data_IF_926809090917
#
_entry.id   IF_926809090917
#
_cell.length_a   1.000
_cell.length_b   1.000
_cell.length_c   1.000
_cell.angle_alpha   90.00
_cell.angle_beta   90.00
_cell.angle_gamma   90.00
#
_symmetry.space_group_name_H-M   'P 1'
#
loop_
_entity.id
_entity.type
_entity.pdbx_description
1 polymer ?
#
# COMPACT_ATOMS: atom_id res chain seq x y z
N UNK A 1 15.69 -14.59 18.88
CA UNK A 1 14.35 -14.85 18.32
C UNK A 1 14.13 -12.50 18.48
N UNK A 2 13.53 -12.27 17.70
CA UNK A 2 13.65 -11.01 17.25
C UNK A 2 11.98 -10.61 16.64
N UNK A 3 11.29 -9.85 16.77
CA UNK A 3 10.10 -9.21 15.89
C UNK A 3 10.15 -8.02 15.80
N UNK A 4 10.10 -7.44 14.73
CA UNK A 4 10.40 -5.75 14.14
C UNK A 4 8.86 -5.77 13.59
N UNK A 5 8.08 -4.64 13.89
CA UNK A 5 7.09 -4.22 13.44
C UNK A 5 7.31 -2.48 13.39
N UNK A 6 6.45 -2.23 12.49
CA UNK A 6 6.55 -1.04 11.62
C UNK A 6 4.64 -0.58 11.16
N UNK A 7 4.26 0.79 11.93
CA UNK A 7 2.95 0.78 11.90
C UNK A 7 2.91 2.49 11.61
N UNK A 8 1.61 3.01 11.12
CA UNK A 8 0.87 4.50 11.46
C UNK A 8 0.84 4.57 12.84
N UNK A 9 -0.32 3.36 12.92
CA UNK A 9 -0.50 3.91 14.40
C UNK A 9 -1.40 2.19 15.02
N UNK A 10 -1.81 2.56 16.08
CA UNK A 10 -2.36 0.99 16.86
C UNK A 10 -3.63 1.39 17.60
N UNK A 11 -4.33 0.15 17.11
CA UNK A 11 -6.21 0.02 17.34
C UNK A 11 -6.21 -1.50 17.49
N UNK A 12 -5.16 -2.17 18.13
CA UNK A 12 -5.58 -3.51 18.14
C UNK A 12 -6.71 -4.20 19.06
N UNK A 13 -7.14 -3.12 20.38
CA UNK A 13 -8.11 -2.99 21.11
C UNK A 13 -9.36 -1.94 20.81
N UNK A 14 -10.84 -2.51 21.21
CA UNK A 14 -11.90 -1.94 20.83
C UNK A 14 -11.37 -0.09 21.37
N UNK A 15 -10.95 -0.21 23.06
CA UNK A 15 -11.03 1.08 23.24
C UNK A 15 -10.05 1.92 23.23
N UNK A 16 -9.08 1.80 22.12
CA UNK A 16 -7.89 2.66 20.98
C UNK A 16 -8.99 2.96 19.73
N UNK A 17 -10.05 2.36 19.02
CA UNK A 17 -10.40 2.39 18.04
C UNK A 17 -10.69 4.04 17.61
N UNK A 18 -11.15 5.03 18.73
CA UNK A 18 -11.42 6.54 18.27
C UNK A 18 -12.75 6.77 18.27
N UNK A 19 -13.15 8.30 18.39
CA UNK A 19 -14.06 8.46 18.39
C UNK A 19 -15.25 8.00 19.32
N UNK A 20 -14.69 7.95 20.86
CA UNK A 20 -15.47 7.36 21.93
C UNK A 20 -16.40 5.89 21.61
N UNK A 21 -15.33 5.40 20.85
CA UNK A 21 -15.76 3.79 20.67
C UNK A 21 -15.00 2.84 21.59
N UNK A 22 -15.36 2.41 22.95
CA UNK A 22 -15.23 2.17 23.97
C UNK A 22 -15.76 0.25 23.49
N UNK A 23 -17.03 -0.02 23.07
CA UNK A 23 -17.33 -1.23 23.21
C UNK A 23 -17.55 -1.77 21.80
N UNK A 24 -17.11 -2.92 21.73
CA UNK A 24 -18.06 -3.82 20.12
C UNK A 24 -18.83 -4.36 20.24
N UNK A 25 -20.15 -3.90 19.99
CA UNK A 25 -21.39 -4.98 20.03
C UNK A 25 -21.29 -5.88 18.65
N UNK A 26 -20.16 -5.60 17.76
CA UNK A 26 -20.35 -6.81 16.48
C UNK A 26 -19.85 -8.07 17.00
N UNK A 27 -18.47 -7.77 18.15
CA UNK A 27 -17.88 -9.07 18.32
C UNK A 27 -16.64 -9.79 17.28
N UNK A 28 -16.48 -8.28 16.50
CA UNK A 28 -15.47 -8.46 15.62
C UNK A 28 -13.54 -7.88 15.52
N UNK A 29 -14.03 -7.58 17.15
CA UNK A 29 -12.45 -7.00 17.26
C UNK A 29 -11.56 -8.41 17.69
N UNK A 30 -12.18 -9.57 18.27
CA UNK A 30 -11.82 -10.67 19.02
C UNK A 30 -10.18 -10.82 18.33
N UNK A 31 -10.16 -10.87 16.99
CA UNK A 31 -8.49 -11.10 16.35
C UNK A 31 -7.18 -9.91 16.59
N UNK A 32 -8.18 -8.33 16.78
CA UNK A 32 -7.01 -7.98 17.40
C UNK A 32 -6.26 -8.04 18.56
N UNK A 33 -7.72 -8.27 19.70
CA UNK A 33 -6.92 -8.60 20.90
C UNK A 33 -6.21 -9.58 20.88
N UNK A 34 -6.49 -10.73 20.04
CA UNK A 34 -5.57 -11.69 19.85
C UNK A 34 -4.18 -11.96 19.40
N UNK A 35 -4.02 -10.90 18.47
CA UNK A 35 -2.33 -10.45 17.86
C UNK A 35 -1.97 -9.31 19.39
N UNK A 36 -2.89 -8.58 20.18
CA UNK A 36 -2.25 -7.74 21.21
C UNK A 36 -1.83 -8.64 22.32
N UNK A 37 -2.70 -9.86 22.85
CA UNK A 37 -1.98 -11.07 23.71
C UNK A 37 -1.11 -11.74 23.49
N UNK A 38 -0.77 -12.11 22.43
CA UNK A 38 0.28 -13.01 21.44
C UNK A 38 1.49 -12.22 20.82
N UNK A 39 1.50 -10.50 21.04
CA UNK A 39 2.65 -9.74 21.20
C UNK A 39 3.29 -10.27 22.61
N UNK A 40 2.40 -9.60 23.82
CA UNK A 40 3.04 -9.56 24.61
C UNK A 40 3.17 -10.85 25.46
N UNK A 41 2.51 -12.13 25.35
CA UNK A 41 2.95 -13.38 25.59
C UNK A 41 4.19 -13.67 24.92
N UNK A 42 4.65 -13.95 23.55
CA UNK A 42 5.79 -13.58 23.32
C UNK A 42 6.85 -12.73 23.79
N UNK A 43 6.70 -11.95 24.01
CA UNK A 43 7.79 -11.02 24.81
C UNK A 43 8.14 -11.69 25.71
N UNK A 44 7.06 -11.78 27.07
CA UNK A 44 7.11 -12.18 28.65
C UNK A 44 7.39 -13.96 28.65
N UNK A 45 6.44 -14.76 27.86
CA UNK A 45 6.85 -16.03 28.31
C UNK A 45 7.65 -16.86 27.13
N UNK A 46 7.66 -16.43 25.96
CA UNK A 46 8.87 -17.04 25.17
C UNK A 46 10.46 -16.13 25.02
N UNK A 47 10.42 -14.71 26.40
CA UNK A 47 11.53 -14.26 26.27
C UNK A 47 12.15 -13.95 24.96
N UNK A 48 10.61 -13.45 23.93
CA UNK A 48 11.32 -12.87 22.57
C UNK A 48 11.73 -11.34 22.35
N UNK A 49 12.38 -10.73 21.64
CA UNK A 49 12.27 -9.06 21.59
C UNK A 49 11.81 -8.40 20.58
N UNK A 50 10.90 -7.96 21.24
CA UNK A 50 9.93 -6.68 20.07
C UNK A 50 10.22 -5.48 20.14
N UNK A 51 10.76 -5.40 18.66
CA UNK A 51 10.78 -3.83 18.10
C UNK A 51 9.74 -3.38 17.48
N UNK A 52 8.97 -2.06 17.88
CA UNK A 52 8.13 -1.54 17.06
C UNK A 52 8.94 0.10 17.10
N UNK A 53 8.52 0.48 15.41
CA UNK A 53 8.79 1.74 15.25
C UNK A 53 7.27 2.18 14.62
N UNK A 54 7.12 3.66 14.63
CA UNK A 54 5.89 3.76 14.92
C UNK A 54 5.98 5.57 14.26
N UNK A 55 4.55 5.89 14.12
CA UNK A 55 4.49 7.50 13.58
C UNK A 55 4.77 8.17 14.78
N UNK A 56 5.40 9.44 14.85
CA UNK A 56 5.27 10.39 15.97
C UNK A 56 3.80 11.27 16.27
N UNK A 57 2.69 10.70 17.34
CA UNK A 57 1.50 11.39 18.04
C UNK A 57 2.02 12.05 19.50
N UNK A 58 1.66 13.36 19.49
CA UNK A 58 1.58 13.99 20.28
C UNK A 58 0.30 13.17 21.66
N UNK A 59 1.38 13.08 22.57
CA UNK A 59 0.62 12.01 24.01
C UNK A 59 1.19 10.55 23.54
N UNK A 60 1.18 10.10 22.63
CA UNK A 60 1.90 8.74 21.87
C UNK A 60 0.86 7.64 21.94
N UNK A 61 0.70 6.28 21.95
CA UNK A 61 0.31 5.37 21.98
C UNK A 61 -0.37 4.54 22.76
N UNK A 62 -1.76 4.66 23.68
CA UNK A 62 -1.37 3.82 25.07
C UNK A 62 -1.35 2.44 24.37
N UNK A 63 -1.55 1.45 23.71
CA UNK A 63 -1.71 0.13 23.54
C UNK A 63 0.09 -0.73 23.40
N UNK A 64 0.65 0.56 22.45
CA UNK A 64 2.32 0.37 22.81
C UNK A 64 3.08 0.86 24.21
N UNK A 65 2.38 1.95 24.49
CA UNK A 65 3.03 1.99 26.00
C UNK A 65 2.60 0.90 27.06
N UNK A 66 1.42 0.30 27.05
CA UNK A 66 0.69 -0.89 27.73
C UNK A 66 2.12 -1.89 27.47
N UNK A 67 2.09 -2.06 25.92
CA UNK A 67 3.18 -3.53 25.88
C UNK A 67 4.62 -3.33 26.24
N UNK A 68 5.03 -2.20 26.28
CA UNK A 68 6.26 -1.99 26.86
C UNK A 68 6.46 -2.03 27.88
N UNK A 69 5.65 -1.35 28.90
CA UNK A 69 5.17 -1.31 30.73
C UNK A 69 4.92 -3.04 31.09
N UNK A 70 3.94 -3.71 29.93
CA UNK A 70 4.22 -5.42 30.89
C UNK A 70 5.25 -6.34 29.99
N UNK A 71 5.82 -6.00 29.29
CA UNK A 71 6.75 -6.72 28.83
C UNK A 71 8.26 -7.10 29.62
N UNK A 72 8.67 -6.18 30.57
CA UNK A 72 9.25 -6.47 30.98
C UNK A 72 10.63 -6.26 30.23
N UNK A 73 10.98 -5.15 29.25
CA UNK A 73 12.10 -4.83 28.66
C UNK A 73 12.25 -5.24 27.77
N UNK A 74 11.18 -6.10 26.91
CA UNK A 74 11.43 -7.15 25.77
C UNK A 74 10.52 -6.50 24.56
N UNK A 75 9.66 -5.82 24.74
CA UNK A 75 9.00 -4.73 23.76
C UNK A 75 9.55 -3.56 24.03
N UNK A 76 10.23 -3.03 22.79
CA UNK A 76 10.80 -1.15 22.65
C UNK A 76 9.93 -0.60 21.92
N UNK A 77 10.05 0.83 21.85
CA UNK A 77 9.00 1.69 20.92
C UNK A 77 10.27 3.10 20.47
N UNK A 78 9.91 3.04 19.10
CA UNK A 78 10.35 4.26 18.81
C UNK A 78 9.36 4.86 18.10
N UNK A 79 9.44 6.26 17.82
CA UNK A 79 8.48 7.13 17.51
C UNK A 79 9.52 8.02 16.40
N UNK A 80 9.15 8.10 15.61
CA UNK A 80 9.46 9.08 14.05
C UNK A 80 8.56 9.94 13.91
N UNK A 81 9.29 11.54 14.08
CA UNK A 81 8.78 12.15 13.42
C UNK A 81 9.61 13.46 12.24
N UNK A 82 8.57 12.93 11.80
CA UNK A 82 8.77 13.34 9.90
C UNK A 82 9.05 14.56 9.62
N UNK A 83 8.40 15.48 11.04
CA UNK A 83 8.52 16.88 10.57
C UNK A 83 9.70 17.27 11.33
N UNK A 84 10.25 16.57 11.54
CA UNK A 84 11.78 17.11 11.61
C UNK A 84 13.24 17.06 10.24
N UNK A 85 12.18 16.03 9.14
CA UNK A 85 13.41 16.27 8.26
C UNK A 85 12.59 16.41 6.78
N UNK A 86 11.19 16.66 6.75
CA UNK A 86 10.06 16.84 5.77
C UNK A 86 9.24 17.74 6.55
N UNK A 87 8.35 18.76 5.51
CA UNK A 87 7.37 19.60 5.51
C UNK A 87 6.58 19.10 6.50
N UNK A 88 6.30 17.30 6.03
CA UNK A 88 5.28 16.88 6.55
C UNK A 88 5.30 15.59 6.10
N UNK A 89 4.18 15.17 6.48
CA UNK A 89 4.51 13.02 6.54
C UNK A 89 4.59 12.40 8.08
N UNK A 90 3.88 10.97 7.65
CA UNK A 90 4.14 9.90 8.81
C UNK A 90 5.09 8.31 8.40
N UNK A 91 5.03 7.95 9.41
CA UNK A 91 5.44 6.34 9.38
C UNK A 91 4.46 5.42 8.66
N UNK A 92 3.67 5.11 7.55
CA UNK A 92 2.73 4.66 6.82
C UNK A 92 2.89 3.39 6.40
N UNK A 93 3.95 2.67 6.61
CA UNK A 93 4.35 1.55 6.25
C UNK A 93 4.03 0.08 7.43
N UNK A 94 3.16 -0.83 6.73
CA UNK A 94 2.16 -1.57 8.00
C UNK A 94 3.24 -2.94 7.71
N UNK A 95 4.25 -3.21 7.87
CA UNK A 95 5.30 -4.53 7.97
C UNK A 95 5.75 -5.26 9.11
N UNK A 96 6.03 -6.94 8.73
CA UNK A 96 6.61 -7.43 9.96
C UNK A 96 7.67 -8.15 9.50
N UNK A 97 8.81 -8.03 9.89
CA UNK A 97 10.06 -9.09 9.29
C UNK A 97 10.52 -9.96 11.03
N UNK A 98 10.47 -11.17 11.08
CA UNK A 98 10.75 -12.32 12.48
C UNK A 98 11.99 -12.70 11.94
N UNK A 99 12.84 -12.83 12.60
CA UNK A 99 14.47 -13.62 12.76
C UNK A 99 14.94 -13.57 11.49
N UNK A 100 14.66 -12.32 10.37
CA UNK A 100 15.05 -12.20 8.74
C UNK A 100 14.54 -13.53 8.07
N UNK A 101 13.61 -14.19 8.63
CA UNK A 101 13.04 -15.43 7.90
C UNK A 101 11.84 -15.33 7.51
N UNK A 102 10.66 -14.59 8.15
CA UNK A 102 9.57 -14.08 7.73
C UNK A 102 9.26 -13.04 7.74
N UNK A 103 8.28 -12.47 7.06
CA UNK A 103 8.02 -11.04 6.79
C UNK A 103 6.29 -11.19 6.27
N UNK A 104 5.49 -10.45 6.36
CA UNK A 104 4.61 -9.75 5.39
C UNK A 104 5.05 -7.91 5.79
N UNK A 105 3.66 -7.21 4.43
CA UNK A 105 3.90 -6.29 3.91
C UNK A 105 3.00 -6.10 3.01
N UNK A 106 2.17 -4.80 3.16
CA UNK A 106 0.67 -4.91 2.82
C UNK A 106 -0.18 -3.63 3.64
N UNK A 107 -1.63 -3.38 3.11
CA UNK A 107 -2.20 -2.40 3.41
C UNK A 107 -2.84 -2.41 4.77
N UNK A 108 -2.88 -3.57 5.35
CA UNK A 108 -3.71 -3.27 6.85
C UNK A 108 -2.51 -3.18 8.29
N UNK A 109 -3.51 -1.96 8.71
CA UNK A 109 -2.90 -1.13 9.97
C UNK A 109 -2.92 -2.23 10.74
N UNK A 110 -2.68 -1.97 12.05
CA UNK A 110 -2.59 -2.66 13.30
C UNK A 110 -3.67 -2.12 13.94
N UNK A 111 -4.75 -2.56 13.23
CA UNK A 111 -5.99 -2.42 13.50
C UNK A 111 -7.11 -3.33 13.71
N UNK A 112 -7.82 -3.95 14.54
CA UNK A 112 -8.83 -4.72 14.45
C UNK A 112 -9.98 -4.77 12.94
N UNK A 113 -9.90 -3.68 13.50
CA UNK A 113 -10.96 -3.29 11.74
C UNK A 113 -9.85 -3.72 10.83
N UNK A 114 -8.80 -3.74 10.57
CA UNK A 114 -8.20 -4.34 9.44
C UNK A 114 -8.15 -5.46 8.97
N UNK A 115 -8.21 -6.36 9.73
CA UNK A 115 -8.43 -7.83 9.93
C UNK A 115 -10.15 -8.58 9.73
N UNK A 116 -11.06 -7.76 10.16
CA UNK A 116 -12.61 -8.08 10.05
C UNK A 116 -13.44 -7.32 9.36
N UNK A 117 -13.19 -5.81 9.11
CA UNK A 117 -14.30 -4.55 9.14
C UNK A 117 -13.33 -3.88 7.29
N UNK A 118 -12.33 -3.95 7.43
CA UNK A 118 -11.51 -3.31 5.97
C UNK A 118 -11.13 -4.42 4.73
N UNK A 119 -11.43 -3.83 3.72
CA UNK A 119 -10.76 -5.19 2.73
C UNK A 119 -9.13 -4.32 2.57
N UNK A 120 -8.38 -5.23 2.77
CA UNK A 120 -7.20 -5.32 2.68
C UNK A 120 -6.44 -5.85 1.58
N UNK A 121 -4.94 -5.89 1.12
CA UNK A 121 -4.22 -7.11 0.67
C UNK A 121 -2.62 -6.87 1.10
N UNK A 122 -2.35 -8.25 1.52
CA UNK A 122 -1.04 -7.92 1.65
C UNK A 122 -0.49 -9.61 1.49
N UNK A 123 1.08 -9.39 1.62
CA UNK A 123 1.67 -11.08 1.33
C UNK A 123 2.56 -11.01 2.30
N UNK A 124 1.89 -12.52 3.31
CA UNK A 124 3.47 -13.30 4.03
C UNK A 124 3.85 -13.90 3.29
N UNK A 125 5.49 -13.89 4.03
CA UNK A 125 6.13 -14.88 3.04
C UNK A 125 6.65 -15.83 4.03
N UNK A 126 7.12 -16.88 4.60
CA UNK A 126 7.26 -17.77 6.01
C UNK A 126 8.50 -18.70 4.82
N UNK A 127 9.67 -18.62 5.58
CA UNK A 127 11.05 -19.38 5.42
C UNK A 127 11.91 -18.53 4.40
N UNK A 128 11.56 -17.49 4.37
CA UNK A 128 11.96 -16.99 3.00
C UNK A 128 12.78 -15.29 3.46
N UNK A 129 14.20 -16.13 4.14
CA UNK A 129 15.22 -15.14 4.62
C UNK A 129 15.92 -14.52 3.70
N UNK A 130 16.13 -14.61 2.29
CA UNK A 130 16.86 -13.88 1.63
C UNK A 130 16.14 -12.34 1.70
N UNK A 131 14.22 -11.93 1.28
CA UNK A 131 13.18 -11.19 1.77
C UNK A 131 13.08 -10.41 2.70
N UNK A 132 13.13 -11.68 3.61
CA UNK A 132 12.88 -10.85 5.08
C UNK A 132 13.91 -10.21 5.80
N UNK A 133 15.24 -10.65 5.89
CA UNK A 133 16.69 -9.78 5.98
C UNK A 133 16.83 -8.62 4.92
N UNK A 134 16.45 -8.61 3.01
CA UNK A 134 16.20 -7.69 2.90
C UNK A 134 15.29 -6.13 3.55
N UNK A 135 14.09 -6.77 3.85
CA UNK A 135 13.32 -5.81 4.43
C UNK A 135 13.69 -5.71 6.33
N UNK A 136 14.42 -5.98 6.50
CA UNK A 136 14.68 -6.01 8.03
C UNK A 136 15.72 -4.73 7.93
N UNK A 137 16.63 -4.64 6.81
CA UNK A 137 17.26 -3.74 6.49
C UNK A 137 16.89 -2.50 6.35
N UNK A 138 15.46 -2.43 5.84
CA UNK A 138 15.04 -1.09 5.65
C UNK A 138 14.06 -0.43 7.25
N UNK A 139 13.43 -1.54 7.92
CA UNK A 139 12.88 -1.69 9.21
C UNK A 139 14.25 -1.14 10.47
N UNK A 140 15.60 -1.07 10.31
CA UNK A 140 16.59 -1.07 10.62
C UNK A 140 16.82 0.81 10.22
N UNK A 141 16.58 1.02 8.98
CA UNK A 141 16.23 2.56 8.79
C UNK A 141 15.23 3.40 9.92
N UNK A 142 14.03 2.79 9.64
CA UNK A 142 13.07 2.88 10.29
C UNK A 142 13.56 3.34 11.65
N UNK A 143 14.05 2.44 12.59
CA UNK A 143 14.31 2.24 14.30
C UNK A 143 15.03 3.14 14.49
N UNK A 144 16.62 3.22 13.45
CA UNK A 144 17.39 4.38 13.71
C UNK A 144 17.18 5.95 13.49
N UNK A 145 15.99 6.14 12.59
CA UNK A 145 15.46 7.61 12.63
C UNK A 145 14.21 7.69 13.71
N UNK A 146 13.88 7.02 14.65
CA UNK A 146 12.74 7.21 15.67
C UNK A 146 13.61 7.40 16.79
N UNK A 147 15.64 7.13 16.91
CA UNK A 147 16.08 7.75 18.05
C UNK A 147 16.31 9.30 18.19
N UNK A 148 16.69 9.93 19.26
CA UNK A 148 16.45 11.42 19.70
C UNK A 148 17.72 11.47 18.69
N UNK A 149 16.91 13.13 18.64
CA UNK A 149 18.77 13.68 17.33
C UNK A 149 19.12 13.09 16.40
N UNK A 150 18.06 11.97 15.46
CA UNK A 150 18.17 11.71 14.57
C UNK A 150 18.50 12.52 13.47
N UNK A 151 19.32 12.30 12.60
CA UNK A 151 19.50 13.23 10.91
C UNK A 151 19.26 12.40 10.27
N UNK A 152 18.84 12.42 8.79
CA UNK A 152 19.19 11.87 7.36
C UNK A 152 20.19 11.72 7.00
N UNK A 153 21.10 10.80 6.40
CA UNK A 153 23.00 10.77 6.37
C UNK A 153 22.63 11.36 4.61
N UNK A 154 23.49 11.64 4.05
CA UNK A 154 23.90 12.00 3.04
C UNK A 154 24.37 10.90 1.96
N UNK A 155 24.48 9.77 2.89
CA UNK A 155 23.98 8.38 2.47
C UNK A 155 24.17 7.42 3.60
N UNK A 156 23.75 6.46 3.40
CA UNK A 156 23.07 5.40 4.39
C UNK A 156 24.24 4.27 4.06
N UNK A 157 24.79 3.53 5.65
CA UNK A 157 25.82 2.65 5.92
C UNK A 157 25.46 1.03 4.29
N UNK A 158 26.87 0.64 4.69
CA UNK A 158 26.77 -0.65 3.86
C UNK A 158 25.98 -1.69 4.22
N UNK A 159 25.51 -1.86 5.36
CA UNK A 159 24.76 -2.83 6.20
C UNK A 159 23.07 -2.60 6.13
N UNK A 160 23.07 -1.65 5.64
CA UNK A 160 21.12 -1.02 5.49
C UNK A 160 20.74 -1.04 3.67
N UNK A 161 22.47 -1.35 2.92
CA UNK A 161 22.16 -1.40 1.79
C UNK A 161 21.66 -2.71 0.99
N UNK A 162 20.97 -2.86 -0.74
CA UNK A 162 21.15 -4.34 -1.08
C UNK A 162 21.20 -4.41 -2.75
N UNK A 163 21.37 -5.47 -2.84
CA UNK A 163 21.92 -5.61 -4.47
C UNK A 163 20.37 -6.00 -4.88
N UNK A 164 19.51 -6.10 -4.39
CA UNK A 164 18.38 -6.15 -4.94
C UNK A 164 17.27 -4.55 -5.15
N UNK A 165 17.39 -4.87 -6.81
CA UNK A 165 16.53 -3.49 -7.42
C UNK A 165 15.77 -3.84 -8.74
N UNK A 166 15.20 -3.47 -9.44
CA UNK A 166 14.40 -3.74 -11.26
C UNK A 166 14.88 -4.44 -11.76
N UNK A 167 16.55 -3.89 -12.08
CA UNK A 167 17.50 -4.56 -12.83
C UNK A 167 18.05 -6.20 -12.62
N UNK A 168 18.21 -5.74 -11.18
CA UNK A 168 18.89 -7.32 -10.44
C UNK A 168 17.52 -7.76 -9.09
N UNK A 169 16.64 -8.23 -9.57
CA UNK A 169 16.07 -8.76 -8.38
C UNK A 169 15.95 -9.80 -7.39
N UNK A 170 15.81 -10.21 -6.86
CA UNK A 170 16.41 -11.19 -5.86
C UNK A 170 15.36 -12.28 -6.28
N UNK A 171 15.81 -13.83 -6.63
CA UNK A 171 15.27 -14.84 -7.02
C UNK A 171 14.94 -15.27 -5.85
N UNK A 172 13.22 -15.79 -5.99
CA UNK A 172 12.58 -16.26 -4.48
C UNK A 172 11.70 -17.60 -5.02
N UNK A 173 12.56 -19.29 -4.63
CA UNK A 173 12.62 -20.08 -5.33
C UNK A 173 11.24 -20.32 -4.49
N UNK A 174 10.06 -21.26 -5.72
CA UNK A 174 9.18 -21.84 -4.78
C UNK A 174 8.45 -22.82 -6.04
N UNK A 175 7.77 -23.63 -5.22
CA UNK A 175 7.86 -25.22 -5.52
C UNK A 175 7.39 -25.16 -6.98
N UNK A 176 6.46 -24.08 -7.17
CA UNK A 176 4.87 -23.90 -8.09
C UNK A 176 5.41 -22.53 -9.55
N UNK A 177 6.84 -22.57 -8.89
CA UNK A 177 7.82 -21.45 -10.08
C UNK A 177 8.43 -20.10 -9.51
N UNK A 178 9.48 -20.00 -9.32
CA UNK A 178 10.29 -18.90 -8.89
C UNK A 178 10.10 -17.61 -9.04
N UNK A 179 10.29 -16.78 -7.88
CA UNK A 179 9.92 -15.69 -8.36
C UNK A 179 10.98 -14.44 -8.32
N UNK A 180 10.85 -13.42 -8.90
CA UNK A 180 12.09 -12.48 -9.36
C UNK A 180 11.08 -11.43 -8.34
N UNK A 181 11.68 -10.95 -7.03
CA UNK A 181 11.26 -10.20 -6.11
C UNK A 181 12.26 -8.79 -5.80
N UNK A 182 11.70 -7.51 -5.14
CA UNK A 182 12.37 -6.38 -4.20
C UNK A 182 11.50 -5.54 -4.09
N UNK A 183 12.17 -4.94 -3.11
CA UNK A 183 11.45 -4.07 -2.12
C UNK A 183 11.97 -2.78 -2.67
N UNK A 184 11.34 -1.81 -2.69
CA UNK A 184 11.32 -0.11 -2.54
C UNK A 184 10.68 0.60 -1.71
N UNK A 185 11.29 1.71 -1.40
CA UNK A 185 10.78 2.41 0.02
C UNK A 185 10.63 4.03 -0.98
N UNK A 186 10.05 4.81 0.37
CA UNK A 186 9.79 6.11 0.42
C UNK A 186 10.02 6.66 1.67
N UNK A 187 10.31 7.87 2.24
CA UNK A 187 10.40 8.67 1.15
C UNK A 187 11.88 8.72 0.53
N UNK A 188 12.44 9.72 -0.43
CA UNK A 188 13.99 9.70 -1.06
C UNK A 188 15.27 9.48 0.02
N UNK A 189 15.17 10.16 1.44
CA UNK A 189 15.97 10.46 2.76
C UNK A 189 16.01 8.46 3.26
N UNK A 190 15.11 7.86 3.22
CA UNK A 190 15.37 6.65 3.48
C UNK A 190 15.73 5.07 2.78
N UNK A 191 15.90 6.11 1.27
CA UNK A 191 16.38 5.15 0.02
C UNK A 191 17.81 4.54 0.68
N UNK A 192 17.98 3.69 0.74
CA UNK A 192 19.29 2.81 1.26
C UNK A 192 20.58 2.58 -0.22
N UNK A 193 21.54 2.11 -0.07
CA UNK A 193 22.15 2.58 -1.76
C UNK A 193 21.71 1.01 -2.02
N UNK A 194 21.37 0.65 -4.07
CA UNK A 194 20.90 -0.30 -4.29
C UNK A 194 19.54 -0.34 -4.57
N UNK A 195 18.77 0.31 -2.90
CA UNK A 195 17.33 0.42 -3.10
C UNK A 195 16.64 1.15 -3.61
N UNK A 196 15.15 0.93 -4.54
CA UNK A 196 15.15 1.83 -5.51
C UNK A 196 13.92 3.35 -4.89
N UNK A 197 13.70 3.87 -4.93
CA UNK A 197 12.64 4.95 -4.61
C UNK A 197 10.98 4.10 -4.99
N UNK A 198 9.83 4.01 -4.30
CA UNK A 198 8.44 3.50 -4.54
C UNK A 198 8.07 4.09 -5.91
N UNK A 199 8.03 5.59 -6.14
CA UNK A 199 7.08 5.72 -7.26
C UNK A 199 7.73 5.49 -8.64
N UNK A 200 8.78 5.73 -8.89
CA UNK A 200 10.31 5.01 -9.63
C UNK A 200 9.99 3.73 -10.05
N UNK A 201 9.72 2.54 -8.90
CA UNK A 201 9.88 1.04 -9.15
C UNK A 201 8.10 0.65 -9.78
N UNK A 202 7.20 1.55 -9.18
CA UNK A 202 5.78 1.52 -9.79
C UNK A 202 5.84 1.57 -11.16
N UNK A 203 6.64 3.14 -11.60
CA UNK A 203 6.49 3.49 -12.88
C UNK A 203 7.29 2.62 -14.15
N UNK A 204 8.00 1.96 -13.67
CA UNK A 204 8.68 1.38 -14.22
C UNK A 204 8.01 -0.50 -14.73
N UNK A 205 7.16 -0.65 -13.46
CA UNK A 205 6.30 -1.42 -13.59
C UNK A 205 5.11 -1.39 -14.73
N UNK A 206 4.98 -0.02 -15.06
CA UNK A 206 3.58 0.54 -15.22
C UNK A 206 4.29 0.67 -17.26
N UNK A 207 5.15 1.00 -16.71
CA UNK A 207 5.72 1.31 -18.67
C UNK A 207 6.32 -0.19 -19.28
N UNK A 208 6.43 -0.94 -18.57
CA UNK A 208 6.54 -2.42 -19.21
C UNK A 208 5.82 -2.83 -19.43
N UNK A 209 4.14 -2.68 -18.77
CA UNK A 209 2.84 -3.10 -19.50
C UNK A 209 2.87 -3.16 -20.70
N UNK A 210 2.08 -4.14 -21.53
CA UNK A 210 1.72 -4.23 -22.76
C UNK A 210 0.18 -5.07 -23.08
N UNK A 211 -0.15 -5.70 -22.11
CA UNK A 211 -1.83 -5.86 -22.38
C UNK A 211 -2.53 -5.27 -21.28
N UNK A 212 -2.63 -5.20 -19.98
CA UNK A 212 -3.58 -4.73 -19.04
C UNK A 212 -2.21 -3.94 -17.90
N UNK A 213 -3.15 -3.02 -17.23
CA UNK A 213 -2.90 -2.54 -16.02
C UNK A 213 -4.27 -2.44 -15.03
N UNK A 214 -4.06 -3.03 -14.20
CA UNK A 214 -5.12 -3.62 -13.13
C UNK A 214 -4.76 -2.82 -11.84
N UNK A 215 -5.32 -1.70 -11.48
CA UNK A 215 -4.90 -0.68 -10.26
C UNK A 215 -6.38 -0.54 -8.96
N UNK A 216 -5.46 -0.79 -7.61
CA UNK A 216 -6.40 -1.18 -6.61
C UNK A 216 -6.43 0.24 -5.70
N UNK A 217 -6.55 1.18 -5.18
CA UNK A 217 -6.02 2.29 -4.40
C UNK A 217 -7.16 2.11 -3.40
N UNK A 218 -7.01 2.55 -2.36
CA UNK A 218 -8.20 4.03 -1.60
C UNK A 218 -8.22 5.24 -1.99
N UNK A 219 -6.73 5.50 -1.95
CA UNK A 219 -6.97 7.41 -2.24
C UNK A 219 -5.98 7.68 -3.32
N UNK A 220 -6.29 8.32 -4.92
CA UNK A 220 -5.74 8.88 -5.50
C UNK A 220 -5.65 9.91 -5.95
N UNK A 221 -4.56 11.10 -6.38
CA UNK A 221 -4.39 12.32 -6.48
C UNK A 221 -2.94 12.57 -7.10
N UNK A 222 -3.21 12.99 -8.37
CA UNK A 222 -1.67 13.26 -9.25
C UNK A 222 -0.97 14.76 -8.30
N UNK A 223 -1.30 15.25 -7.70
CA UNK A 223 -0.76 16.41 -6.33
C UNK A 223 -0.60 16.02 -4.91
N UNK A 224 -0.01 16.87 -4.18
CA UNK A 224 0.08 16.63 -3.31
C UNK A 224 -1.38 17.31 -2.06
N UNK A 225 -1.38 16.53 -1.48
CA UNK A 225 -2.70 17.01 -0.50
C UNK A 225 -2.69 17.09 1.08
N UNK A 226 -1.63 17.08 1.52
CA UNK A 226 -1.21 17.21 3.40
C UNK A 226 -0.04 18.21 3.14
N UNK A 227 0.02 19.41 2.33
CA UNK A 227 0.92 20.31 2.49
C UNK A 227 0.22 21.39 2.78
N UNK A 228 -0.36 22.01 3.72
CA UNK A 228 -1.09 22.90 4.58
C UNK A 228 -1.48 23.77 3.53
N UNK A 229 -0.51 25.03 2.96
CA UNK A 229 -0.48 26.28 1.97
C UNK A 229 0.58 25.69 0.48
N UNK A 230 1.33 24.64 0.24
CA UNK A 230 2.26 24.46 -0.44
C UNK A 230 2.05 23.34 -1.31
N UNK A 231 0.51 22.83 -1.48
CA UNK A 231 0.48 22.06 -2.27
C UNK A 231 0.74 21.98 -4.05
N UNK A 232 1.15 20.85 -4.31
CA UNK A 232 2.18 21.03 -5.80
C UNK A 232 1.41 19.83 -6.63
N UNK A 233 1.65 20.68 -7.75
CA UNK A 233 1.05 19.15 -9.25
C UNK A 233 2.28 18.49 -9.35
N UNK A 234 2.26 17.11 -9.05
CA UNK A 234 3.11 16.45 -9.22
C UNK A 234 2.42 15.02 -9.93
N UNK A 235 2.80 14.70 -11.25
CA UNK A 235 1.88 13.89 -11.66
C UNK A 235 2.12 12.44 -12.53
N UNK A 236 3.42 12.13 -12.21
CA UNK A 236 4.44 11.34 -12.16
C UNK A 236 4.01 9.96 -12.63
N UNK A 237 2.78 9.82 -11.62
CA UNK A 237 2.33 8.23 -12.14
C UNK A 237 1.18 8.53 -12.76
N UNK A 238 0.37 9.69 -12.71
CA UNK A 238 -1.10 9.92 -13.81
C UNK A 238 -0.15 9.49 -14.92
N UNK A 239 0.07 10.79 -15.59
CA UNK A 239 1.41 10.30 -16.88
C UNK A 239 1.85 8.82 -16.99
N UNK A 240 2.35 8.12 -15.92
CA UNK A 240 2.60 6.93 -16.38
C UNK A 240 1.30 5.64 -16.79
N UNK A 241 0.08 5.87 -16.32
CA UNK A 241 -1.10 5.32 -16.59
C UNK A 241 -1.77 5.61 -17.92
N UNK A 242 -1.21 7.27 -17.97
CA UNK A 242 -1.75 7.77 -19.54
C UNK A 242 -1.00 7.52 -21.17
N UNK A 243 0.07 7.28 -20.64
CA UNK A 243 1.29 6.21 -21.38
C UNK A 243 1.00 5.41 -21.82
N UNK A 244 0.53 4.41 -20.27
CA UNK A 244 -0.14 2.92 -20.95
C UNK A 244 -0.95 2.89 -21.52
N UNK A 245 -2.31 3.57 -21.53
CA UNK A 245 -3.08 3.40 -22.57
C UNK A 245 -2.87 3.74 -24.03
N UNK A 246 -2.49 5.17 -23.73
CA UNK A 246 -2.29 6.17 -25.06
C UNK A 246 -1.34 5.38 -26.04
N UNK A 247 -0.17 5.48 -25.33
CA UNK A 247 0.87 4.94 -26.26
C UNK A 247 0.97 3.51 -26.16
N UNK A 248 0.63 2.36 -26.07
CA UNK A 248 1.35 1.27 -25.59
C UNK A 248 0.00 0.50 -26.08
N UNK A 249 -1.22 0.95 -26.00
CA UNK A 249 -2.60 0.08 -25.88
C UNK A 249 -3.00 -0.32 -25.39
N UNK A 250 -2.70 -0.41 -23.78
CA UNK A 250 -2.84 -1.22 -22.65
C UNK A 250 -4.55 -0.86 -22.10
N UNK A 251 -4.74 -1.63 -21.62
CA UNK A 251 -6.10 -1.86 -20.67
C UNK A 251 -6.12 -1.18 -19.42
N UNK A 252 -6.12 -0.40 -19.34
CA UNK A 252 -6.55 -0.02 -17.60
C UNK A 252 -7.47 -0.04 -17.25
N UNK A 253 -7.65 -0.79 -15.77
CA UNK A 253 -8.64 -0.56 -15.03
C UNK A 253 -8.60 -0.13 -13.41
N UNK A 254 -9.41 0.40 -13.16
CA UNK A 254 -8.55 1.16 -12.32
C UNK A 254 -9.92 1.30 -10.68
N UNK A 255 -9.47 0.59 -10.01
CA UNK A 255 -10.77 0.62 -8.81
C UNK A 255 -10.15 2.07 -7.75
N UNK A 256 -10.91 2.45 -7.20
CA UNK A 256 -10.87 3.42 -5.89
C UNK A 256 -11.56 3.78 -4.77
N UNK A 257 -11.54 3.48 -3.62
CA UNK A 257 -12.70 2.81 -2.61
C UNK A 257 -13.46 4.56 -2.53
N UNK A 258 -15.16 3.78 -2.22
CA UNK A 258 -15.99 4.62 -1.98
C UNK A 258 -16.03 4.61 -0.73
N UNK A 259 -16.33 5.39 0.23
CA UNK A 259 -16.52 5.34 1.81
C UNK A 259 -16.54 6.90 2.13
N UNK A 260 -17.28 7.57 3.82
CA UNK A 260 -17.44 8.37 3.64
C UNK A 260 -16.45 9.87 3.62
N UNK A 261 -15.48 9.43 3.82
CA UNK A 261 -14.14 10.29 3.54
C UNK A 261 -13.41 10.25 2.43
N UNK A 262 -14.15 10.14 1.28
CA UNK A 262 -13.65 10.16 -0.17
C UNK A 262 -13.48 11.61 -0.45
N UNK A 263 -12.18 12.48 -0.92
CA UNK A 263 -12.14 13.93 -1.17
C UNK A 263 -13.31 13.98 -2.50
N UNK A 264 -13.79 14.85 -2.26
CA UNK A 264 -14.92 15.21 -3.50
C UNK A 264 -14.23 15.30 -4.67
N UNK A 265 -12.90 16.24 -4.83
CA UNK A 265 -12.23 16.53 -6.33
C UNK A 265 -11.33 15.29 -6.98
N UNK A 266 -11.39 14.33 -5.92
CA UNK A 266 -10.70 12.66 -6.72
C UNK A 266 -11.85 12.52 -7.74
N UNK A 267 -13.02 12.96 -7.88
CA UNK A 267 -13.97 12.58 -8.86
C UNK A 267 -13.92 13.02 -10.16
N UNK A 268 -13.48 14.48 -10.39
CA UNK A 268 -13.33 15.98 -11.03
C UNK A 268 -11.72 14.83 -11.73
N UNK A 269 -10.44 14.59 -10.81
CA UNK A 269 -9.63 13.92 -11.47
C UNK A 269 -9.56 12.42 -12.16
N UNK A 270 -10.37 11.51 -11.13
CA UNK A 270 -10.69 10.55 -12.65
C UNK A 270 -11.60 10.61 -13.39
N UNK A 271 -12.11 11.70 -13.85
CA UNK A 271 -12.92 11.74 -14.92
C UNK A 271 -11.85 12.39 -15.59
N UNK A 272 -10.86 13.47 -15.62
CA UNK A 272 -10.02 13.78 -16.28
C UNK A 272 -8.98 12.04 -16.78
N UNK A 273 -8.56 11.76 -16.21
CA UNK A 273 -8.01 10.35 -16.10
C UNK A 273 -8.71 9.28 -17.05
N UNK A 274 -9.73 9.11 -16.94
CA UNK A 274 -10.95 8.09 -17.61
C UNK A 274 -11.25 8.58 -19.51
N UNK A 275 -11.35 10.11 -19.22
CA UNK A 275 -11.95 10.57 -20.72
C UNK A 275 -10.86 10.63 -21.69
N UNK A 276 -9.96 10.17 -21.84
CA UNK A 276 -9.27 10.34 -22.43
C UNK A 276 -9.36 8.38 -23.33
N UNK A 277 -9.65 7.90 -22.67
CA UNK A 277 -10.35 6.33 -23.47
C UNK A 277 -11.18 6.70 -24.59
N UNK A 278 -11.79 7.44 -24.94
CA UNK A 278 -12.84 7.76 -26.07
C UNK A 278 -11.88 8.81 -27.02
N UNK A 279 -11.14 9.58 -26.69
CA UNK A 279 -9.85 10.18 -27.36
C UNK A 279 -8.85 9.25 -28.00
N UNK A 280 -8.85 7.93 -28.07
CA UNK A 280 -7.42 7.08 -28.17
C UNK A 280 -6.98 7.18 -29.88
N UNK A 281 -5.90 7.29 -29.96
CA UNK A 281 -5.13 7.54 -31.34
C UNK A 281 -5.62 6.06 -32.18
N UNK A 282 -5.33 6.42 -33.39
CA UNK A 282 -5.21 5.09 -34.45
C UNK A 282 -4.26 4.02 -34.30
N UNK A 283 -4.17 3.13 -33.68
CA UNK A 283 -3.18 2.42 -33.06
C UNK A 283 -2.91 1.75 -34.46
N UNK A 284 -3.41 1.15 -35.71
CA UNK A 284 -3.49 0.69 -37.02
C UNK A 284 -4.79 0.87 -37.49
N UNK A 285 -4.76 1.01 -38.71
CA UNK A 285 -5.46 0.77 -40.09
C UNK A 285 -5.83 -0.53 -40.46
N UNK A 286 -7.26 -1.37 -40.29
CA UNK A 286 -7.27 -2.25 -41.00
C UNK A 286 -7.27 -2.76 -42.49
N UNK A 287 -7.71 -3.83 -43.46
CA UNK A 287 -7.62 -4.07 -44.45
C UNK A 287 -8.39 -3.15 -45.29
N UNK A 288 -9.45 -2.47 -44.37
CA UNK A 288 -10.55 -2.28 -45.96
C UNK A 288 -9.74 -0.40 -45.04
N UNK A 289 -9.01 -0.09 -44.41
CA UNK A 289 -8.30 1.35 -43.92
C UNK A 289 -9.47 2.32 -43.44
N UNK A 290 -9.68 1.07 -42.50
CA UNK A 290 -10.36 1.75 -41.19
C UNK A 290 -9.60 1.53 -40.00
N UNK A 291 -9.34 2.85 -39.00
CA UNK A 291 -9.28 3.47 -38.33
C UNK A 291 -9.25 2.19 -37.08
N UNK A 292 -8.01 1.23 -35.95
CA UNK A 292 -8.73 0.55 -34.76
C UNK A 292 -7.91 1.11 -34.33
N UNK A 293 -8.63 1.83 -32.85
CA UNK A 293 -8.04 2.00 -31.82
C UNK A 293 -8.13 0.61 -30.79
N UNK A 294 -6.84 1.31 -29.60
CA UNK A 294 -7.03 0.47 -28.55
C UNK A 294 -6.69 1.03 -27.39
N UNK A 295 -6.42 0.20 -26.58
CA UNK A 295 -6.04 1.07 -25.04
C UNK A 295 -7.15 1.78 -24.59
N UNK A 296 -7.46 1.81 -23.35
CA UNK A 296 -8.54 2.34 -22.41
C UNK A 296 -8.19 2.58 -20.67
N UNK A 297 -8.71 3.46 -20.40
CA UNK A 297 -9.16 3.79 -18.95
C UNK A 297 -10.43 3.53 -18.84
N UNK A 298 -10.63 2.35 -17.73
CA UNK A 298 -12.16 2.14 -17.21
C UNK A 298 -11.88 2.50 -15.32
N UNK A 299 -12.47 3.27 -14.83
CA UNK A 299 -12.63 3.74 -13.54
C UNK A 299 -13.63 3.07 -13.16
N UNK A 300 -13.66 2.83 -11.20
CA UNK A 300 -14.67 2.05 -10.62
C UNK A 300 -14.76 2.78 -9.21
N UNK A 301 -15.78 3.05 -8.79
CA UNK A 301 -15.57 3.00 -7.24
C UNK A 301 -15.77 1.68 -6.46
N UNK A 302 -15.24 1.12 -5.51
CA UNK A 302 -15.35 0.28 -4.74
C UNK A 302 -16.24 0.52 -3.24
N UNK A 303 -17.42 0.10 -3.10
CA UNK A 303 -18.51 0.48 -1.62
C UNK A 303 -18.10 -0.95 -1.20
N UNK A 304 -17.41 -0.91 -0.01
CA UNK A 304 -17.47 -2.13 0.83
C UNK A 304 -19.00 -2.00 1.67
N UNK A 305 -19.90 -3.17 1.76
CA UNK A 305 -20.97 -3.19 2.15
C UNK A 305 -21.40 -2.78 3.06
N UNK A 306 -21.81 -1.69 3.53
CA UNK A 306 -22.56 -1.80 5.13
C UNK A 306 -23.08 -2.85 5.51
N UNK A 307 -22.93 -2.88 6.99
CA UNK A 307 -23.07 -4.14 8.26
C UNK A 307 -25.07 -4.15 8.14
N UNK A 308 -25.28 -2.81 8.09
CA UNK A 308 -27.01 -2.39 8.79
C UNK A 308 -26.89 -2.38 9.87
N UNK A 309 -25.73 -2.60 11.54
CA UNK A 309 -26.39 -2.74 12.55
C UNK A 309 -24.06 -2.35 12.92
N UNK A 310 -24.47 -1.82 13.96
CA UNK A 310 -23.12 -1.69 14.95
C UNK A 310 -22.05 -0.76 14.30
N UNK A 311 -22.17 0.44 14.09
CA UNK A 311 -21.62 1.55 13.57
C UNK A 311 -20.06 1.43 13.77
N UNK A 312 -19.25 1.00 13.38
CA UNK A 312 -18.04 0.86 13.63
C UNK A 312 -17.47 2.06 12.91
N UNK A 313 -16.43 3.39 13.61
CA UNK A 313 -15.62 4.19 12.92
C UNK A 313 -14.57 3.62 12.23
N UNK A 314 -14.35 4.72 11.08
CA UNK A 314 -13.25 4.35 10.24
C UNK A 314 -13.50 2.83 9.14
N UNK A 315 -14.63 2.08 9.55
CA UNK A 315 -14.66 1.00 9.15
C UNK A 315 -15.44 0.92 7.45
N UNK A 316 -15.21 -0.46 6.88
CA UNK A 316 -16.29 -0.80 6.24
C UNK A 316 -15.17 0.10 4.58
N UNK A 317 -14.21 -0.08 4.47
CA UNK A 317 -13.35 1.09 3.66
C UNK A 317 -12.62 -0.34 2.65
N UNK A 318 -12.02 -0.21 1.31
CA UNK A 318 -11.74 -0.91 0.16
C UNK A 318 -10.07 -0.04 0.53
N UNK A 319 -9.23 -0.59 1.25
CA UNK A 319 -8.23 -0.08 1.76
C UNK A 319 -6.68 -0.34 1.12
N UNK A 320 -6.65 -1.12 0.09
CA UNK A 320 -5.64 -1.74 -0.73
C UNK A 320 -5.10 -0.27 -1.50
N UNK A 321 -3.56 -0.98 -1.79
CA UNK A 321 -2.69 -0.17 -2.72
C UNK A 321 -1.83 -0.99 -3.25
N UNK A 322 -2.22 -1.86 -4.72
CA UNK A 322 -1.31 -2.65 -5.44
C UNK A 322 -2.25 -2.11 -6.82
N UNK A 323 -0.95 -2.60 -8.00
CA UNK A 323 -2.00 -2.92 -9.19
C UNK A 323 -0.73 -4.06 -9.72
N UNK A 324 -1.09 -4.78 -10.91
CA UNK A 324 -1.03 -5.61 -11.04
C UNK A 324 -1.36 -5.90 -13.00
N UNK A 325 -0.06 -6.38 -13.61
CA UNK A 325 -0.33 -6.36 -15.37
C UNK A 325 0.19 -7.86 -15.56
N UNK A 326 0.25 -8.00 -16.61
CA UNK A 326 0.04 -9.67 -17.49
C UNK A 326 1.54 -10.33 -16.53
N UNK A 327 2.75 -9.38 -16.33
CA UNK A 327 3.97 -9.50 -15.96
C UNK A 327 4.52 -9.16 -14.40
N UNK A 328 3.55 -8.71 -14.10
CA UNK A 328 4.33 -7.67 -12.69
C UNK A 328 2.92 -7.64 -11.61
N UNK A 329 3.93 -7.75 -10.43
CA UNK A 329 2.50 -7.05 -9.07
C UNK A 329 2.94 -6.49 -8.46
N UNK A 330 2.40 -5.11 -8.01
CA UNK A 330 3.18 -4.04 -6.77
C UNK A 330 2.08 -4.37 -5.89
N UNK A 331 2.94 -4.52 -4.43
CA UNK A 331 1.89 -4.15 -3.48
C UNK A 331 2.59 -3.36 -2.18
N UNK A 332 2.21 -1.82 -2.28
CA UNK A 332 2.25 -1.44 -1.58
C UNK A 332 1.54 -1.13 0.09
N UNK A 333 2.07 -0.25 0.65
CA UNK A 333 1.45 0.58 2.13
C UNK A 333 0.88 1.91 2.22
N UNK A 334 1.55 2.20 0.85
CA UNK A 334 1.26 3.79 0.82
C UNK A 334 -0.10 4.44 -0.46
N UNK A 335 -0.62 5.08 0.19
CA UNK A 335 -1.89 5.45 -0.82
C UNK A 335 -1.26 6.31 -1.58
N UNK A 336 -1.98 6.91 -3.07
CA UNK A 336 -1.39 7.51 -3.97
C UNK A 336 -1.26 8.83 -4.39
N UNK A 337 -0.85 9.33 -3.90
CA UNK A 337 -0.62 10.97 -3.60
C UNK A 337 1.18 11.42 -4.06
N UNK A 338 1.05 12.36 -4.09
CA UNK A 338 2.61 12.85 -4.39
C UNK A 338 3.45 12.98 -2.99
N UNK A 339 2.84 13.47 -1.87
CA UNK A 339 3.22 13.45 -0.73
C UNK A 339 3.63 11.65 -0.04
N UNK A 340 3.17 11.07 -0.81
CA UNK A 340 3.72 9.37 0.28
C UNK A 340 4.61 9.24 -0.29
N UNK A 341 4.93 9.90 -1.96
CA UNK A 341 6.25 8.94 -2.54
C UNK A 341 7.43 10.53 -1.77
N UNK A 342 6.69 11.64 -1.33
CA UNK A 342 7.97 12.79 -1.35
C UNK A 342 8.62 12.70 0.33
N UNK A 343 7.59 12.34 1.29
CA UNK A 343 7.61 12.74 2.54
C UNK A 343 7.44 11.70 3.66
N UNK A 344 6.18 10.38 3.21
CA UNK A 344 5.58 9.70 3.94
C UNK A 344 6.64 8.23 3.75
N UNK A 345 7.05 7.37 4.91
CA UNK A 345 7.29 6.59 4.34
C UNK A 345 6.65 5.22 4.22
N UNK A 346 6.85 4.82 3.30
CA UNK A 346 6.56 3.66 2.77
C UNK A 346 7.19 2.40 1.98
N UNK A 347 6.86 0.95 2.02
CA UNK A 347 7.33 0.34 1.26
C UNK A 347 6.11 -0.06 0.19
N UNK A 348 6.94 -0.26 -1.10
CA UNK A 348 6.56 -1.38 -2.26
C UNK A 348 6.91 -2.77 -2.09
N UNK A 349 5.96 -3.66 -2.77
CA UNK A 349 7.12 -5.01 -3.44
C UNK A 349 6.98 -5.42 -4.19
N UNK A 350 7.66 -5.45 -5.39
CA UNK A 350 7.55 -5.75 -6.50
C UNK A 350 7.69 -7.07 -6.77
N UNK A 351 7.12 -8.18 -7.63
CA UNK A 351 6.97 -9.48 -7.96
C UNK A 351 6.72 -9.46 -9.81
N UNK A 352 7.66 -10.33 -9.99
CA UNK A 352 7.50 -11.10 -11.25
C UNK A 352 8.14 -12.46 -11.16
N UNK A 353 7.94 -13.18 -12.68
CA UNK A 353 8.33 -14.05 -12.48
C UNK A 353 9.96 -14.35 -12.87
N UNK A 354 10.72 -15.21 -12.24
CA UNK A 354 12.27 -14.84 -12.46
C UNK A 354 12.52 -16.22 -13.63
N UNK A 355 11.52 -16.28 -14.56
CA UNK A 355 11.88 -17.27 -15.91
C UNK A 355 10.85 -16.22 -16.68
N UNK A 356 11.56 -15.64 -17.17
CA UNK A 356 10.70 -14.45 -18.73
C UNK A 356 10.19 -15.51 -19.69
N UNK A 357 9.99 -16.71 -19.54
CA UNK A 357 9.47 -17.34 -20.51
C UNK A 357 7.81 -18.15 -19.37
N UNK A 358 7.89 -17.93 -18.54
CA UNK A 358 6.75 -18.43 -17.44
C UNK A 358 6.05 -17.41 -17.07
N UNK A 359 5.30 -17.65 -16.32
CA UNK A 359 3.90 -16.36 -15.81
C UNK A 359 4.00 -16.56 -14.50
N UNK A 360 4.40 -15.40 -13.69
CA UNK A 360 4.43 -15.73 -12.76
C UNK A 360 3.10 -16.28 -11.41
N UNK A 361 2.75 -17.03 -10.80
CA UNK A 361 1.80 -17.57 -10.17
C UNK A 361 1.27 -16.34 -9.28
N UNK A 362 1.85 -15.51 -8.42
CA UNK A 362 1.57 -14.67 -7.45
C UNK A 362 1.30 -13.61 -7.97
N UNK A 363 1.44 -13.12 -9.56
CA UNK A 363 1.21 -11.95 -10.53
C UNK A 363 -0.43 -12.42 -11.09
N UNK A 364 -0.71 -14.03 -11.21
CA UNK A 364 -1.70 -14.81 -11.97
C UNK A 364 -3.11 -14.55 -10.40
N UNK A 365 -2.26 -14.72 -9.26
CA UNK A 365 -3.32 -14.32 -8.10
C UNK A 365 -3.76 -13.50 -7.45
N UNK A 366 -3.38 -12.12 -7.68
CA UNK A 366 -3.14 -10.77 -7.63
C UNK A 366 -4.18 -10.58 -8.72
N UNK A 367 -3.76 -10.77 -9.99
CA UNK A 367 -5.00 -10.47 -11.33
C UNK A 367 -6.49 -10.93 -10.63
N UNK A 368 -6.38 -12.26 -10.17
CA UNK A 368 -7.26 -13.34 -9.86
C UNK A 368 -8.14 -12.24 -8.67
N UNK A 369 -7.47 -12.24 -7.75
CA UNK A 369 -8.33 -11.17 -6.60
C UNK A 369 -8.98 -9.78 -7.06
N UNK A 370 -7.95 -9.24 -7.93
CA UNK A 370 -8.46 -8.03 -9.19
C UNK A 370 -9.55 -8.40 -9.42
N UNK A 371 -9.96 -9.06 -10.67
CA UNK A 371 -11.00 -9.70 -11.09
C UNK A 371 -12.16 -9.55 -10.40
N UNK A 372 -11.64 -10.85 -9.44
CA UNK A 372 -13.03 -10.92 -8.12
C UNK A 372 -13.76 -9.70 -8.01
N UNK A 373 -12.87 -8.75 -7.41
CA UNK A 373 -13.41 -7.59 -6.87
C UNK A 373 -14.25 -6.35 -7.95
N UNK A 374 -13.08 -6.40 -8.80
CA UNK A 374 -13.57 -6.20 -10.64
C UNK A 374 -14.93 -6.11 -10.79
N UNK A 375 -15.46 -7.51 -10.88
CA UNK A 375 -16.79 -7.67 -11.43
C UNK A 375 -17.83 -8.22 -10.33
N UNK A 376 -17.59 -7.64 -8.88
CA UNK A 376 -18.72 -7.83 -7.80
C UNK A 376 -19.34 -6.38 -7.51
N UNK A 377 -20.84 -7.13 -7.54
CA UNK A 377 -21.69 -6.12 -7.46
C UNK A 377 -21.34 -4.81 -6.63
N UNK A 378 -20.14 -4.84 -5.89
CA UNK A 378 -20.21 -3.67 -5.10
C UNK A 378 -19.21 -2.71 -5.90
N UNK A 379 -18.61 -2.77 -6.83
CA UNK A 379 -18.57 -1.88 -8.17
C UNK A 379 -19.20 -1.31 -8.72
N UNK A 380 -18.92 0.23 -8.72
CA UNK A 380 -19.89 1.51 -9.52
C UNK A 380 -18.76 2.26 -10.33
N UNK A 381 -19.15 1.74 -11.53
CA UNK A 381 -18.76 2.81 -12.40
C UNK A 381 -18.61 4.38 -12.33
N UNK A 382 -17.76 4.65 -12.91
CA UNK A 382 -17.40 6.79 -12.75
C UNK A 382 -18.61 7.38 -13.09
N UNK A 383 -18.74 7.02 -14.59
CA UNK A 383 -20.02 7.78 -14.87
C UNK A 383 -21.25 7.73 -14.19
N UNK A 384 -21.61 6.97 -12.75
CA UNK A 384 -22.77 7.34 -12.03
C UNK A 384 -22.84 8.48 -10.86
N UNK A 385 -21.07 9.16 -10.72
CA UNK A 385 -21.41 10.06 -10.48
C UNK A 385 -20.69 11.14 -10.93
N UNK A 386 -21.30 12.36 -10.35
CA UNK A 386 -20.94 13.64 -10.74
C UNK A 386 -19.50 14.18 -10.84
N UNK A 387 -18.76 15.15 -11.56
CA UNK A 387 -17.73 15.61 -11.32
C UNK A 387 -17.31 16.00 -9.82
N UNK A 388 -18.56 16.54 -9.10
CA UNK A 388 -18.35 16.62 -7.97
C UNK A 388 -18.84 15.43 -6.71
N UNK A 389 -18.70 14.30 -6.94
CA UNK A 389 -19.15 13.49 -6.41
C UNK A 389 -20.37 13.07 -5.90
N UNK A 390 -21.68 13.63 -6.67
CA UNK A 390 -22.79 12.95 -6.48
C UNK A 390 -23.44 11.79 -7.56
N UNK A 391 -24.23 11.10 -6.58
CA UNK A 391 -25.02 10.05 -7.85
C UNK A 391 -25.72 10.65 -8.84
N UNK A 392 -25.33 10.42 -9.83
CA UNK A 392 -26.51 10.37 -11.41
C UNK A 392 -27.84 10.12 -11.23
N UNK A 393 -28.47 10.70 -12.07
CA UNK A 393 -30.16 10.04 -11.88
C UNK A 393 -30.27 8.89 -12.25
N UNK A 394 -29.60 7.94 -12.79
CA UNK A 394 -29.04 6.97 -13.63
C UNK A 394 -28.90 5.97 -12.86
N UNK A 395 -28.46 6.06 -11.50
CA UNK A 395 -27.65 5.12 -11.01
C UNK A 395 -28.84 4.50 -9.55
N UNK A 396 -30.84 4.62 -9.46
CA UNK A 396 -31.02 3.53 -8.69
C UNK A 396 -30.93 2.31 -8.68
N UNK A 397 -30.05 1.54 -8.41
CA UNK A 397 -30.14 0.16 -8.10
C UNK A 397 -30.29 -0.31 -7.04
#
# INVERSE_FOLDING_TARGET
>A
MVVEINDYYWSLLVKDTGDGYTTDPTNSSSNGELIYNTLLSAAVDRNISVRIAQTYEDGGYWETDNLVAKSNGKVRVRSLDFTKWYPGGILHTKSWSIDGKHFYVGSANFDWRSLTNVKELGIAAFNCPCMANDLKNILEIYWSMGAPGAIIPNQWGNDVATPANHQNPMSVFQPTGSQAMYLSVSPPGFQSCGREDDLTAMIKGIDEAQEYLYMAVMDYSPHTLYLKNANTWRPELDNAIRRAAFERAVHVKFMVSLWPHTYAETYGILYSLQDISDHMPCHKYDSNDKCVKKGSIEIRFVQVPDMGYGKIPYARVYHNKYFVTESTAYIGTSNWSSDYWAYTAGIGLIIRSDDSTSKSQLVQQVTSIFQRDWNSAYTIPLQNFTISGNRTSTSKF
#
